data_IF_860068114513
#
_entry.id   IF_860068114513
#
_cell.length_a   1.000
_cell.length_b   1.000
_cell.length_c   1.000
_cell.angle_alpha   90.00
_cell.angle_beta   90.00
_cell.angle_gamma   90.00
#
_symmetry.space_group_name_H-M   'P 1'
#
loop_
_entity.id
_entity.type
_entity.pdbx_description
1 polymer ?
#
# COMPACT_ATOMS: atom_id res chain seq x y z
N UNK A 1 -29.60 -17.44 1.75
CA UNK A 1 -29.65 -15.45 1.68
C UNK A 1 -28.47 -15.13 1.86
N UNK A 2 -27.80 -14.47 1.05
CA UNK A 2 -26.61 -14.00 0.80
C UNK A 2 -26.24 -13.20 2.23
N UNK A 3 -24.77 -13.08 2.35
CA UNK A 3 -23.61 -12.19 2.93
C UNK A 3 -23.45 -10.74 2.08
N UNK A 4 -24.05 -10.79 1.28
CA UNK A 4 -23.50 -9.56 -0.10
C UNK A 4 -24.27 -7.90 0.24
N UNK A 5 -24.32 -7.96 1.27
CA UNK A 5 -24.88 -6.37 1.43
C UNK A 5 -24.02 -5.53 2.61
N UNK A 6 -22.83 -6.12 2.62
CA UNK A 6 -22.19 -5.26 3.50
C UNK A 6 -21.39 -4.62 2.90
N UNK A 7 -21.32 -4.02 1.35
CA UNK A 7 -20.85 -3.52 0.51
C UNK A 7 -21.82 -2.58 -0.77
N UNK A 8 -23.13 -2.39 0.27
CA UNK A 8 -23.99 -0.76 -0.33
C UNK A 8 -24.08 -0.40 1.08
N UNK A 9 -23.38 0.45 1.38
CA UNK A 9 -23.61 1.94 1.86
C UNK A 9 -22.93 3.29 1.20
N UNK A 10 -23.91 3.88 0.60
CA UNK A 10 -23.44 5.03 -0.52
C UNK A 10 -23.89 6.20 0.82
N UNK A 11 -23.36 7.27 0.92
CA UNK A 11 -22.73 8.23 1.36
C UNK A 11 -23.57 9.14 2.23
N UNK A 12 -23.43 9.66 3.90
CA UNK A 12 -23.75 10.23 4.46
C UNK A 12 -22.45 11.42 4.67
N UNK A 13 -22.73 12.51 4.55
CA UNK A 13 -21.63 13.90 4.83
C UNK A 13 -21.37 13.47 6.28
N UNK A 14 -20.02 13.65 6.79
CA UNK A 14 -19.31 14.02 8.01
C UNK A 14 -18.37 14.88 8.17
N UNK A 15 -18.05 15.74 9.03
CA UNK A 15 -17.22 17.32 9.22
C UNK A 15 -15.68 16.99 8.99
N UNK A 16 -15.12 17.41 8.40
CA UNK A 16 -13.47 17.95 8.61
C UNK A 16 -13.15 17.79 9.87
N UNK A 17 -12.81 16.68 10.04
CA UNK A 17 -11.06 16.13 11.02
C UNK A 17 -9.99 16.22 10.02
N UNK A 18 -9.42 17.10 10.32
CA UNK A 18 -7.73 17.40 9.29
C UNK A 18 -7.13 16.13 9.18
N UNK A 19 -6.78 15.19 8.91
CA UNK A 19 -5.69 14.14 8.45
C UNK A 19 -4.61 14.94 8.23
N UNK A 20 -3.19 14.98 8.88
CA UNK A 20 -2.17 15.40 9.02
C UNK A 20 -1.46 15.07 7.59
N UNK A 21 -1.45 16.26 7.19
CA UNK A 21 -0.37 16.32 5.45
C UNK A 21 -0.72 14.95 4.73
N UNK A 22 -1.21 14.95 4.05
CA UNK A 22 -1.45 14.45 2.42
C UNK A 22 -0.88 15.12 1.64
N UNK A 23 0.23 14.84 1.61
CA UNK A 23 0.94 15.23 0.31
C UNK A 23 -0.20 15.06 -1.08
N UNK A 24 -0.03 16.43 -1.53
CA UNK A 24 -1.19 16.57 -2.52
C UNK A 24 -1.31 15.62 -3.72
N UNK A 25 -2.19 15.20 -4.18
CA UNK A 25 -2.26 14.54 -5.21
C UNK A 25 -1.63 14.89 -6.71
N UNK A 26 -0.80 14.53 -6.54
CA UNK A 26 -0.06 15.04 -8.25
C UNK A 26 -1.26 14.83 -9.40
N UNK A 27 -1.34 15.77 -10.20
CA UNK A 27 -2.40 15.31 -10.79
C UNK A 27 -1.67 14.38 -11.82
N UNK A 28 -2.87 13.43 -12.49
CA UNK A 28 -2.81 12.30 -13.28
C UNK A 28 -1.70 12.98 -14.77
N UNK A 29 -0.45 12.80 -14.62
CA UNK A 29 0.46 12.55 -15.45
C UNK A 29 0.72 11.59 -16.20
N UNK A 30 0.69 11.14 -17.92
CA UNK A 30 0.97 10.02 -18.07
C UNK A 30 2.33 9.26 -17.97
N UNK A 31 2.69 8.50 -17.48
CA UNK A 31 4.34 7.84 -17.60
C UNK A 31 5.29 8.71 -17.33
N UNK A 32 5.41 9.48 -16.19
CA UNK A 32 6.58 10.32 -16.51
C UNK A 32 7.94 9.48 -16.48
N UNK A 33 9.16 9.19 -16.87
CA UNK A 33 10.13 8.50 -16.72
C UNK A 33 10.57 8.72 -15.12
N UNK A 34 10.76 9.91 -14.57
CA UNK A 34 10.61 10.13 -13.52
C UNK A 34 9.69 9.09 -12.38
N UNK A 35 8.15 8.73 -12.54
CA UNK A 35 7.51 7.95 -11.81
C UNK A 35 7.83 6.72 -12.19
N UNK A 36 8.37 6.21 -13.16
CA UNK A 36 8.40 4.43 -13.27
C UNK A 36 10.29 4.58 -12.83
N UNK A 37 11.02 5.58 -12.41
CA UNK A 37 12.11 5.08 -11.76
C UNK A 37 11.62 5.18 -10.12
N UNK A 38 10.46 6.39 -9.48
CA UNK A 38 10.00 5.63 -8.35
C UNK A 38 9.58 4.37 -8.04
N UNK A 39 8.82 4.18 -9.05
CA UNK A 39 8.34 2.54 -9.06
C UNK A 39 9.35 1.63 -9.03
N UNK A 40 10.40 1.48 -9.29
CA UNK A 40 11.55 0.32 -9.44
C UNK A 40 12.21 0.51 -8.11
N UNK A 41 12.48 1.45 -7.47
CA UNK A 41 13.10 1.44 -5.99
C UNK A 41 11.94 1.35 -5.15
N UNK A 42 10.51 1.94 -5.62
CA UNK A 42 9.48 1.16 -4.51
C UNK A 42 9.58 -0.19 -4.59
N UNK A 43 10.10 -1.20 -5.51
CA UNK A 43 9.82 -2.33 -5.96
C UNK A 43 11.04 -2.72 -5.30
N UNK A 44 12.14 -2.68 -5.36
CA UNK A 44 13.06 -3.11 -4.95
C UNK A 44 13.36 -3.20 -3.21
N UNK A 45 12.53 -1.86 -2.59
CA UNK A 45 12.37 -1.73 -0.82
C UNK A 45 11.19 -2.80 -0.85
N UNK A 46 10.40 -2.93 -1.29
CA UNK A 46 8.95 -4.10 -1.14
C UNK A 46 9.70 -5.60 -1.14
N UNK A 47 11.02 -5.77 -2.36
CA UNK A 47 11.41 -7.19 -2.47
C UNK A 47 12.63 -7.30 -0.90
N UNK A 48 12.89 -6.18 -0.67
CA UNK A 48 13.95 -6.15 0.66
C UNK A 48 12.48 -6.81 2.03
N UNK A 49 11.64 -5.83 1.98
CA UNK A 49 10.74 -6.10 3.44
C UNK A 49 10.29 -7.46 3.41
N UNK A 50 10.09 -8.07 1.60
CA UNK A 50 9.29 -9.75 1.70
C UNK A 50 9.99 -10.50 1.66
N UNK A 51 11.63 -10.32 1.54
CA UNK A 51 13.05 -11.27 2.25
C UNK A 51 12.67 -11.20 4.07
N UNK A 52 12.71 -10.22 4.05
CA UNK A 52 12.85 -10.05 5.64
C UNK A 52 11.37 -10.38 6.38
N UNK A 53 10.55 -10.63 5.83
CA UNK A 53 9.15 -11.09 6.31
C UNK A 53 8.80 -12.50 6.16
N UNK A 54 8.05 -13.09 6.76
CA UNK A 54 7.38 -14.73 6.37
C UNK A 54 6.27 -14.58 5.48
N UNK A 55 5.91 -13.40 5.04
CA UNK A 55 4.82 -13.26 4.10
C UNK A 55 5.03 -14.14 3.10
N UNK A 56 4.37 -15.14 2.51
CA UNK A 56 4.52 -16.07 1.29
C UNK A 56 3.80 -15.23 0.19
N UNK A 57 2.52 -14.68 0.52
CA UNK A 57 1.32 -14.10 -0.15
C UNK A 57 0.73 -13.17 0.33
N UNK A 58 0.43 -11.85 -0.68
CA UNK A 58 -0.47 -10.78 -0.31
C UNK A 58 -1.47 -9.94 -0.88
N UNK A 59 -2.37 -9.72 -1.00
CA UNK A 59 -3.10 -9.23 -2.20
C UNK A 59 -3.16 -7.15 -1.59
N UNK A 60 -3.17 -6.99 -2.21
CA UNK A 60 -3.18 -5.28 -1.78
C UNK A 60 -4.19 -4.62 -2.72
N UNK A 61 -5.06 -3.57 -2.21
CA UNK A 61 -6.11 -3.33 -3.01
C UNK A 61 -6.25 -1.45 -2.81
N UNK A 62 -6.31 -1.22 -3.59
CA UNK A 62 -6.23 0.84 -3.70
C UNK A 62 -7.95 1.30 -3.83
N UNK A 63 -8.21 2.05 -2.74
CA UNK A 63 -9.64 3.06 -2.63
C UNK A 63 -9.77 3.85 -3.78
N UNK A 64 -8.99 3.95 -4.91
CA UNK A 64 -9.15 4.73 -6.31
C UNK A 64 -10.27 3.56 -7.36
N UNK A 65 -9.32 2.15 -6.87
CA UNK A 65 -9.23 1.61 -7.91
C UNK A 65 -8.31 1.16 -9.04
N UNK A 66 -7.39 1.88 -8.48
CA UNK A 66 -6.21 1.54 -9.22
C UNK A 66 -5.40 0.20 -9.14
N UNK A 67 -4.71 -0.31 -9.81
CA UNK A 67 -3.82 -1.38 -9.27
C UNK A 67 -3.03 -0.86 -8.66
N UNK A 68 -2.71 -1.55 -6.88
CA UNK A 68 -1.83 -1.07 -6.38
C UNK A 68 -0.06 -0.97 -6.59
N UNK A 69 0.28 -2.41 -7.61
CA UNK A 69 1.31 -1.86 -7.91
C UNK A 69 1.91 -0.99 -9.04
N UNK A 70 1.14 -0.15 -9.75
CA UNK A 70 1.40 0.74 -10.59
C UNK A 70 1.84 2.36 -10.00
N UNK A 71 1.20 2.06 -8.89
CA UNK A 71 1.55 3.77 -7.74
C UNK A 71 2.47 3.19 -6.48
N UNK A 72 3.81 3.89 -7.14
CA UNK A 72 4.88 3.97 -5.98
C UNK A 72 4.48 4.09 -4.39
N UNK A 73 3.56 4.85 -4.38
CA UNK A 73 3.37 5.15 -2.67
C UNK A 73 2.45 4.44 -2.46
N UNK A 74 1.71 3.25 -3.15
CA UNK A 74 1.23 2.11 -2.58
C UNK A 74 1.92 1.06 -1.90
N UNK A 75 2.91 1.11 -3.39
CA UNK A 75 3.77 -0.11 -3.58
C UNK A 75 4.86 -0.13 -1.98
N UNK A 76 5.75 0.94 -1.99
CA UNK A 76 6.06 1.63 -0.49
C UNK A 76 5.46 1.36 0.84
N UNK A 77 3.73 1.50 1.27
CA UNK A 77 2.86 1.41 1.83
C UNK A 77 2.77 -0.07 2.21
N UNK A 78 2.72 -0.55 1.25
CA UNK A 78 3.23 -2.58 1.40
C UNK A 78 4.21 -3.10 2.01
N UNK A 79 5.53 -2.46 1.74
CA UNK A 79 6.84 -2.42 1.94
C UNK A 79 7.04 -2.19 3.93
N UNK A 80 6.22 -1.30 3.86
CA UNK A 80 6.30 -0.51 5.29
C UNK A 80 4.96 -1.52 6.13
N UNK A 81 4.14 -2.05 5.94
CA UNK A 81 3.43 -3.06 6.42
C UNK A 81 4.14 -4.23 6.87
N UNK A 82 5.14 -4.66 5.48
CA UNK A 82 5.77 -6.14 5.68
C UNK A 82 7.15 -6.35 6.89
N UNK A 83 7.06 -4.83 6.75
CA UNK A 83 8.19 -4.72 7.54
C UNK A 83 7.74 -4.53 9.50
N UNK A 84 6.27 -4.14 9.57
CA UNK A 84 6.11 -4.60 10.82
C UNK A 84 5.73 -6.56 11.00
N UNK A 85 5.70 -7.09 10.33
CA UNK A 85 5.83 -8.36 10.45
C UNK A 85 7.03 -9.67 9.95
N UNK A 86 8.31 -8.80 11.11
CA UNK A 86 9.63 -9.33 10.54
C UNK A 86 9.71 -10.91 11.16
N UNK A 87 10.35 -11.75 10.04
CA UNK A 87 11.01 -13.16 10.59
C UNK A 87 11.52 -13.18 11.96
N UNK A 88 10.50 -13.70 13.06
CA UNK A 88 10.84 -14.01 13.98
C UNK A 88 11.50 -14.95 14.64
N UNK A 89 12.04 -15.55 14.20
CA UNK A 89 13.07 -16.75 14.38
C UNK A 89 14.01 -16.47 14.19
N UNK A 90 14.77 -15.77 13.55
CA UNK A 90 15.48 -14.64 13.29
C UNK A 90 16.38 -13.46 14.87
N UNK A 91 15.15 -13.44 15.44
CA UNK A 91 15.16 -12.65 16.80
C UNK A 91 15.44 -13.63 18.39
N UNK A 92 15.21 -14.46 18.19
CA UNK A 92 15.05 -15.66 19.24
C UNK A 92 16.23 -16.27 20.31
N UNK A 93 17.58 -15.98 19.87
CA UNK A 93 18.41 -16.21 19.56
C UNK A 93 19.27 -15.53 20.65
N UNK A 94 19.11 -14.74 21.41
CA UNK A 94 19.63 -14.16 22.89
C UNK A 94 19.41 -14.61 24.35
#
# INVERSE_FOLDING_TARGET
MGLRSLFQRKAATAARTSPVGAAAPVPDAPTSPELQEELRVAWAELTEAAKASKVTNFHACTRTGRHWAEDPVAVRAVAAALREFPDSDSQQTT
#
